data_IF_075305927338
#
_entry.id   IF_075305927338
#
_cell.length_a   1.000
_cell.length_b   1.000
_cell.length_c   1.000
_cell.angle_alpha   90.00
_cell.angle_beta   90.00
_cell.angle_gamma   90.00
#
_symmetry.space_group_name_H-M   'P 1'
#
loop_
_entity.id
_entity.type
_entity.pdbx_description
1 polymer ?
#
# COMPACT_ATOMS: atom_id res chain seq x y z
N UNK A 1 16.34 2.33 16.49
CA UNK A 1 15.06 3.03 16.53
C UNK A 1 14.56 2.10 15.35
N UNK A 2 13.18 1.60 15.45
CA UNK A 2 12.41 1.24 14.91
C UNK A 2 12.48 2.07 12.97
N UNK A 3 12.58 1.33 12.09
CA UNK A 3 12.76 1.69 10.80
C UNK A 3 10.67 1.19 10.09
N UNK A 4 10.69 2.16 8.94
CA UNK A 4 9.64 2.02 8.49
C UNK A 4 9.29 0.58 8.26
N UNK A 5 10.27 -0.05 7.62
CA UNK A 5 10.72 -1.35 7.10
C UNK A 5 10.33 -2.14 8.52
N UNK A 6 10.44 -1.96 9.65
CA UNK A 6 10.37 -3.15 10.69
C UNK A 6 9.27 -3.00 11.75
N UNK A 7 8.51 -1.72 11.22
CA UNK A 7 7.09 -1.30 11.51
C UNK A 7 5.82 -2.15 10.54
N UNK A 8 6.28 -1.99 9.02
CA UNK A 8 5.56 -2.75 8.19
C UNK A 8 5.52 -4.52 8.06
N UNK A 9 7.23 -5.15 8.73
CA UNK A 9 6.85 -5.81 8.45
C UNK A 9 6.55 -6.73 10.01
N UNK A 10 6.56 -6.07 10.97
CA UNK A 10 5.57 -6.74 12.39
C UNK A 10 4.08 -6.52 12.09
N UNK A 11 3.49 -5.80 11.48
CA UNK A 11 2.37 -5.49 10.68
C UNK A 11 1.95 -6.54 10.17
N UNK A 12 2.56 -7.40 9.34
CA UNK A 12 2.59 -8.20 7.93
C UNK A 12 2.53 -9.60 8.69
N UNK A 13 2.93 -9.41 10.11
CA UNK A 13 2.92 -11.29 10.78
C UNK A 13 1.92 -10.48 11.72
N UNK A 14 1.05 -9.56 11.60
CA UNK A 14 -0.06 -9.32 13.09
C UNK A 14 0.22 -9.17 13.76
N UNK A 15 1.61 -7.79 14.32
CA UNK A 15 2.06 -7.13 15.43
C UNK A 15 2.11 -5.95 15.11
N UNK A 16 1.21 -5.38 15.41
CA UNK A 16 0.77 -4.01 15.08
C UNK A 16 1.28 -3.10 15.38
N UNK A 17 1.55 -1.52 15.91
CA UNK A 17 1.95 -0.69 16.91
C UNK A 17 1.02 -0.97 17.83
N UNK A 18 1.20 -0.34 19.12
CA UNK A 18 0.41 -0.14 20.38
C UNK A 18 -0.98 0.93 20.09
N UNK A 19 -1.78 0.14 20.22
CA UNK A 19 -3.35 1.28 20.26
C UNK A 19 -3.15 2.07 21.43
N UNK A 20 -2.03 3.04 21.61
CA UNK A 20 -1.54 4.01 22.40
C UNK A 20 -2.59 5.93 22.27
N UNK A 21 -2.69 5.96 21.17
CA UNK A 21 -3.12 6.93 20.54
C UNK A 21 -1.78 7.57 20.46
N UNK A 22 -1.24 7.61 20.00
CA UNK A 22 0.66 7.88 19.21
C UNK A 22 0.66 8.45 18.12
N UNK A 23 1.41 8.88 17.36
CA UNK A 23 2.21 9.35 16.49
C UNK A 23 3.86 8.94 16.62
N UNK A 24 4.27 8.25 15.91
CA UNK A 24 5.77 8.06 15.60
C UNK A 24 6.22 8.64 14.24
N UNK A 25 7.09 9.60 14.29
CA UNK A 25 7.74 10.00 13.39
C UNK A 25 9.16 8.86 13.05
N UNK A 26 8.97 8.78 11.68
CA UNK A 26 10.31 8.10 10.96
C UNK A 26 10.66 8.27 10.16
N UNK A 27 11.77 8.41 9.31
CA UNK A 27 12.42 8.94 8.34
C UNK A 27 12.01 7.75 6.98
N UNK A 28 11.97 8.60 6.03
CA UNK A 28 11.59 7.84 4.98
C UNK A 28 12.76 7.34 4.37
N UNK A 29 12.16 6.09 4.00
CA UNK A 29 13.20 5.19 3.13
C UNK A 29 14.02 5.37 1.78
N UNK A 30 12.98 5.81 1.06
CA UNK A 30 13.51 6.72 -0.62
C UNK A 30 12.97 8.18 -0.49
N UNK A 31 13.90 8.80 -1.51
CA UNK A 31 13.08 9.91 -1.94
C UNK A 31 12.01 9.96 -2.52
N UNK A 32 11.13 9.03 -3.09
CA UNK A 32 10.23 8.24 -3.68
C UNK A 32 8.49 8.66 -2.96
N UNK A 33 8.90 8.13 -1.66
CA UNK A 33 7.97 8.09 -1.31
C UNK A 33 7.81 8.58 0.30
N UNK A 34 7.21 9.60 0.94
CA UNK A 34 6.55 9.74 2.31
C UNK A 34 5.11 10.10 2.72
N UNK A 35 4.52 9.88 3.77
CA UNK A 35 3.34 9.76 4.16
C UNK A 35 2.72 9.44 5.53
N UNK A 36 1.97 8.95 5.42
CA UNK A 36 1.20 8.24 6.84
C UNK A 36 0.56 7.33 6.49
N UNK A 37 0.59 6.23 7.64
CA UNK A 37 0.18 4.88 7.88
C UNK A 37 -0.84 5.24 9.12
N UNK A 38 -1.78 4.95 9.35
CA UNK A 38 -2.63 5.00 10.50
C UNK A 38 -3.20 3.38 10.15
N UNK A 39 -2.99 2.94 11.90
CA UNK A 39 -3.09 1.58 12.90
C UNK A 39 -4.88 1.48 13.06
N UNK A 40 -4.36 0.67 14.16
CA UNK A 40 -5.86 0.71 14.96
C UNK A 40 -5.04 1.82 16.02
N UNK A 41 -5.58 2.96 16.30
CA UNK A 41 -5.51 4.02 17.26
C UNK A 41 -3.93 4.19 17.44
N UNK A 42 -2.72 4.06 16.67
CA UNK A 42 -1.60 4.28 16.60
C UNK A 42 -1.01 5.47 14.83
N UNK A 43 -0.12 6.07 14.64
CA UNK A 43 -0.22 6.49 13.05
C UNK A 43 1.51 7.01 13.15
N UNK A 44 1.55 6.58 12.03
CA UNK A 44 3.35 6.23 11.47
C UNK A 44 3.42 7.22 10.17
N UNK A 45 3.86 8.58 10.47
CA UNK A 45 4.35 9.71 9.95
C UNK A 45 6.21 9.37 9.01
N UNK A 46 5.94 9.20 7.82
CA UNK A 46 7.54 9.03 7.22
C UNK A 46 7.08 10.03 6.59
N UNK A 47 8.80 10.52 7.06
CA UNK A 47 9.04 11.71 6.52
C UNK A 47 10.82 12.23 6.83
N UNK A 48 11.42 12.97 6.13
CA UNK A 48 12.79 13.74 6.44
C UNK A 48 12.63 14.51 7.16
N UNK A 49 11.24 15.57 7.32
CA UNK A 49 10.89 16.85 8.25
C UNK A 49 11.29 16.40 9.95
N UNK A 50 11.20 17.92 10.09
CA UNK A 50 11.65 17.74 11.29
C UNK A 50 10.24 17.30 12.32
N UNK A 51 11.03 16.13 12.86
CA UNK A 51 9.77 15.16 13.95
C UNK A 51 8.85 16.57 15.03
N UNK A 52 9.72 17.72 15.70
CA UNK A 52 8.61 18.65 15.86
C UNK A 52 7.72 19.63 15.71
N UNK A 53 8.13 19.76 13.92
CA UNK A 53 7.38 20.04 13.35
C UNK A 53 6.11 19.28 13.01
N UNK A 54 6.42 17.94 13.09
CA UNK A 54 5.04 16.93 12.32
C UNK A 54 4.37 17.52 14.07
N UNK A 55 4.98 16.71 15.30
CA UNK A 55 3.49 16.92 16.39
C UNK A 55 3.30 17.94 16.38
N UNK A 56 4.16 19.44 16.56
CA UNK A 56 3.05 20.44 16.39
C UNK A 56 2.20 20.85 15.44
N UNK A 57 2.44 20.65 14.19
CA UNK A 57 1.31 20.75 12.93
C UNK A 57 0.01 19.42 13.16
N UNK A 58 0.10 18.17 13.85
CA UNK A 58 -0.73 17.32 14.27
C UNK A 58 -1.71 17.90 15.52
N UNK A 59 -1.29 18.80 16.28
CA UNK A 59 -1.59 19.09 17.57
C UNK A 59 -2.42 20.20 17.26
N UNK A 60 -2.19 21.06 16.53
CA UNK A 60 -2.95 22.13 15.85
C UNK A 60 -4.11 22.00 14.84
N UNK A 61 -4.06 20.41 14.67
CA UNK A 61 -5.54 19.92 13.41
C UNK A 61 -6.81 20.09 14.69
N UNK A 62 -7.86 21.20 14.37
CA UNK A 62 -9.23 20.75 15.27
C UNK A 62 -9.89 19.65 15.48
N UNK A 63 -9.34 18.23 15.69
CA UNK A 63 -10.36 17.12 15.85
C UNK A 63 -9.94 16.51 16.56
N UNK A 64 -9.67 14.86 16.62
CA UNK A 64 -9.65 13.72 17.82
C UNK A 64 -8.12 13.37 17.22
N UNK A 65 -7.31 13.12 18.35
CA UNK A 65 -5.87 12.96 18.05
C UNK A 65 -5.59 11.66 17.36
N UNK A 66 -6.56 10.81 17.38
CA UNK A 66 -6.48 9.91 16.76
C UNK A 66 -6.78 9.37 14.88
N UNK A 67 -7.89 11.12 14.63
CA UNK A 67 -8.01 11.02 13.40
C UNK A 67 -7.29 12.21 12.83
N UNK A 68 -6.58 13.05 13.41
CA UNK A 68 -5.25 14.20 13.48
C UNK A 68 -4.26 13.75 12.08
N UNK A 69 -3.93 12.87 11.57
CA UNK A 69 -2.56 12.23 10.69
C UNK A 69 -3.28 11.36 9.53
N UNK A 70 -4.55 11.34 9.94
CA UNK A 70 -5.33 11.39 7.97
C UNK A 70 -6.04 12.68 7.79
N UNK A 71 -6.72 13.48 8.96
CA UNK A 71 -7.16 15.02 8.33
C UNK A 71 -6.74 15.12 7.40
N UNK A 72 -7.63 15.92 6.12
CA UNK A 72 -6.94 16.69 4.74
C UNK A 72 -6.03 17.91 5.21
N UNK A 73 -6.50 18.56 6.89
CA UNK A 73 -5.34 19.78 6.66
C UNK A 73 -4.05 19.64 7.18
N UNK A 74 -3.88 18.24 7.92
CA UNK A 74 -2.18 17.66 8.81
C UNK A 74 -1.89 17.21 6.89
N UNK A 75 -2.55 16.45 6.43
CA UNK A 75 -1.91 16.04 4.71
C UNK A 75 -1.62 17.02 3.81
N UNK A 76 -2.85 18.36 3.84
CA UNK A 76 -2.59 19.07 3.15
C UNK A 76 -1.22 19.81 3.96
N UNK A 77 -1.09 20.21 4.89
CA UNK A 77 0.29 21.13 5.62
C UNK A 77 1.67 20.32 4.92
N UNK A 78 1.11 18.82 5.06
CA UNK A 78 2.50 17.75 4.73
C UNK A 78 2.59 18.05 3.47
N UNK A 79 1.62 18.06 2.56
CA UNK A 79 2.16 18.21 0.64
C UNK A 79 2.63 19.75 0.79
N UNK A 80 2.54 20.91 1.25
CA UNK A 80 2.74 22.18 1.05
C UNK A 80 4.28 22.37 1.54
N UNK A 81 4.76 21.46 2.76
CA UNK A 81 5.85 21.56 3.34
C UNK A 81 7.38 20.50 2.76
N UNK A 82 6.73 19.34 2.05
CA UNK A 82 7.55 18.50 1.14
C UNK A 82 7.68 19.09 -0.31
N UNK A 83 6.32 19.74 -0.71
CA UNK A 83 6.51 19.94 -2.59
C UNK A 83 6.07 18.74 -3.04
N UNK A 84 5.02 17.54 -2.60
CA UNK A 84 4.70 16.42 -2.77
C UNK A 84 3.62 16.64 -2.82
N UNK A 85 2.88 15.55 -4.02
CA UNK A 85 1.28 14.95 -4.25
C UNK A 85 0.92 14.16 -4.00
N UNK A 86 -0.38 13.69 -3.60
CA UNK A 86 -1.00 12.97 -3.22
C UNK A 86 -1.95 12.51 -4.34
N UNK A 87 -2.88 11.01 -4.22
CA UNK A 87 -3.66 10.69 -5.34
C UNK A 87 -5.02 10.39 -4.11
N UNK A 88 -4.61 9.34 -3.47
CA UNK A 88 -5.74 8.53 -1.93
C UNK A 88 -5.57 8.48 -1.40
N UNK A 89 -6.09 8.26 0.17
CA UNK A 89 -6.19 7.71 1.00
C UNK A 89 -6.48 6.25 1.15
N UNK A 90 -5.88 5.34 1.05
CA UNK A 90 -5.64 4.16 0.69
C UNK A 90 -5.85 2.64 1.86
N UNK A 91 -7.21 1.93 1.91
CA UNK A 91 -7.00 1.21 3.10
C UNK A 91 -5.78 0.11 2.58
N UNK A 92 -4.89 -0.50 3.59
CA UNK A 92 -3.82 -1.28 3.50
C UNK A 92 -4.00 -2.83 3.60
N UNK A 93 -3.82 -3.90 3.13
CA UNK A 93 -4.17 -4.87 2.88
C UNK A 93 -3.36 -5.93 3.03
N UNK A 94 -3.40 -7.23 3.60
CA UNK A 94 -1.98 -7.69 3.70
C UNK A 94 -2.23 -9.44 3.18
N UNK A 95 -1.59 -9.87 2.44
CA UNK A 95 -1.96 -11.57 2.62
C UNK A 95 -0.88 -12.33 2.45
N UNK A 96 -0.43 -13.32 3.21
CA UNK A 96 0.28 -14.06 3.64
C UNK A 96 0.65 -15.03 2.23
N UNK A 97 1.96 -15.19 1.63
CA UNK A 97 2.12 -16.20 0.83
C UNK A 97 1.51 -17.60 0.92
N UNK A 98 1.22 -18.21 0.10
CA UNK A 98 -0.05 -19.41 -0.30
C UNK A 98 1.59 -20.48 -0.85
N UNK A 99 0.92 -21.59 -0.25
CA UNK A 99 1.78 -22.80 -0.85
C UNK A 99 1.32 -23.32 -1.92
N UNK A 100 2.38 -24.33 -3.08
CA UNK A 100 1.95 -24.77 -4.49
C UNK A 100 1.57 -24.01 -5.51
N UNK A 101 0.68 -24.58 -6.50
CA UNK A 101 1.21 -23.72 -7.51
C UNK A 101 -0.40 -22.89 -7.86
N UNK A 102 -0.26 -21.87 -8.63
CA UNK A 102 -1.28 -20.64 -8.55
C UNK A 102 -2.30 -20.94 -9.25
N UNK A 103 -3.81 -20.90 -8.75
CA UNK A 103 -4.80 -21.56 -9.22
C UNK A 103 -5.32 -21.20 -10.70
N UNK A 104 -4.74 -20.22 -11.60
CA UNK A 104 -4.49 -20.01 -12.59
C UNK A 104 -3.38 -20.39 -13.83
N UNK A 105 -3.06 -20.70 -14.96
CA UNK A 105 -2.24 -20.43 -15.47
C UNK A 105 -2.00 -18.67 -15.61
N UNK A 106 -0.67 -18.69 -15.01
CA UNK A 106 -0.33 -17.66 -15.60
C UNK A 106 1.35 -17.60 -16.18
N UNK A 107 1.09 -16.97 -17.41
CA UNK A 107 2.67 -16.90 -17.75
C UNK A 107 3.57 -15.57 -17.44
N UNK A 108 4.26 -15.23 -17.25
CA UNK A 108 5.39 -14.21 -17.03
C UNK A 108 5.31 -12.93 -18.12
N UNK A 109 5.46 -12.29 -17.54
CA UNK A 109 5.25 -10.83 -19.05
C UNK A 109 6.99 -10.27 -18.79
N UNK A 110 7.56 -10.48 -19.83
CA UNK A 110 8.70 -9.67 -20.11
C UNK A 110 9.26 -8.39 -20.77
N UNK A 111 7.80 -8.54 -21.59
CA UNK A 111 7.89 -7.06 -22.13
C UNK A 111 7.05 -6.32 -21.52
N UNK A 112 7.36 -5.13 -21.30
CA UNK A 112 7.46 -3.59 -20.45
C UNK A 112 6.31 -3.14 -20.81
N UNK A 113 5.84 -3.31 -22.35
CA UNK A 113 4.89 -1.90 -22.97
C UNK A 113 3.50 -1.90 -21.78
N UNK A 114 2.82 -2.69 -21.62
CA UNK A 114 1.07 -3.01 -20.90
C UNK A 114 1.78 -1.78 -19.80
N UNK A 115 0.12 -0.81 -19.91
CA UNK A 115 0.14 -0.11 -19.41
C UNK A 115 -0.19 0.00 -17.42
N UNK A 116 -0.76 -0.91 -16.90
CA UNK A 116 -0.16 -1.27 -14.89
C UNK A 116 1.33 -1.78 -15.32
N UNK A 117 2.14 -2.14 -15.89
CA UNK A 117 3.36 -2.68 -15.64
C UNK A 117 4.27 -1.32 -15.80
N UNK A 118 4.26 0.05 -16.64
CA UNK A 118 5.01 0.87 -17.05
C UNK A 118 4.29 1.87 -15.42
N UNK A 119 2.52 1.69 -15.15
CA UNK A 119 2.38 2.38 -14.17
C UNK A 119 3.09 1.99 -12.53
N UNK A 120 3.33 0.23 -12.49
CA UNK A 120 4.02 -0.12 -11.49
C UNK A 120 5.65 0.20 -11.47
N UNK A 121 6.08 0.23 -12.46
CA UNK A 121 7.38 1.14 -12.43
C UNK A 121 7.64 2.09 -12.35
N UNK A 122 6.87 3.32 -12.45
CA UNK A 122 7.01 4.58 -11.19
C UNK A 122 7.11 4.89 -10.48
N UNK A 123 6.31 3.32 -9.34
CA UNK A 123 6.01 3.19 -7.98
C UNK A 123 6.99 2.46 -7.35
N UNK A 124 7.60 1.33 -8.08
CA UNK A 124 7.62 0.92 -7.51
C UNK A 124 9.00 -0.30 -8.05
N UNK A 125 10.16 -0.32 -7.25
CA UNK A 125 10.84 -1.28 -7.66
C UNK A 125 10.58 -2.85 -7.81
N UNK A 126 11.97 -3.62 -8.54
CA UNK A 126 11.72 -4.81 -9.05
C UNK A 126 10.60 -5.39 -9.86
N UNK A 127 10.12 -4.67 -10.17
CA UNK A 127 8.58 -5.36 -10.84
C UNK A 127 8.54 -6.25 -11.60
N UNK A 128 7.69 -7.42 -11.37
CA UNK A 128 7.30 -8.37 -11.94
C UNK A 128 6.23 -8.49 -12.58
N UNK A 129 5.42 -9.13 -13.56
CA UNK A 129 4.07 -9.15 -13.93
C UNK A 129 4.04 -10.89 -14.66
N UNK A 130 2.65 -10.71 -14.34
CA UNK A 130 1.72 -12.31 -15.02
C UNK A 130 0.68 -12.19 -15.66
N UNK A 131 0.30 -12.67 -17.02
CA UNK A 131 -0.94 -12.74 -17.53
C UNK A 131 -1.39 -14.18 -17.49
N UNK A 132 -2.69 -13.60 -17.61
CA UNK A 132 -3.16 -14.76 -17.94
C UNK A 132 -4.70 -14.66 -19.26
N UNK A 133 -5.31 -15.12 -19.34
CA UNK A 133 -6.73 -14.57 -20.44
C UNK A 133 -7.68 -13.72 -19.58
N UNK A 134 -7.49 -12.73 -20.59
CA UNK A 134 -8.45 -10.95 -19.50
C UNK A 134 -7.71 -10.67 -18.48
N UNK A 135 -6.73 -10.80 -18.09
CA UNK A 135 -5.69 -10.02 -16.76
C UNK A 135 -4.67 -10.10 -16.77
N UNK A 136 -4.04 -9.80 -15.68
CA UNK A 136 -2.36 -9.37 -15.66
C UNK A 136 -2.56 -8.89 -13.72
N UNK A 137 -1.60 -9.43 -13.49
CA UNK A 137 -0.98 -9.15 -11.88
C UNK A 137 0.46 -8.97 -12.25
N UNK A 138 0.85 -8.06 -11.39
CA UNK A 138 1.86 -7.16 -11.05
C UNK A 138 2.24 -7.16 -9.98
N UNK A 139 3.91 -7.51 -9.69
CA UNK A 139 4.45 -7.45 -8.21
C UNK A 139 5.78 -6.26 -8.04
N UNK A 140 5.56 -5.71 -6.87
CA UNK A 140 6.99 -4.86 -7.14
C UNK A 140 7.34 -4.15 -5.29
N UNK A 141 8.18 -3.76 -5.69
CA UNK A 141 8.48 -3.20 -3.97
C UNK A 141 8.42 -2.19 -3.99
N UNK A 142 7.21 -1.24 -3.14
CA UNK A 142 7.14 0.02 -2.79
C UNK A 142 7.41 0.33 -1.99
N UNK A 143 5.94 0.93 -0.87
CA UNK A 143 6.22 1.81 0.68
C UNK A 143 7.78 0.76 1.13
N UNK A 144 8.58 1.37 1.94
CA UNK A 144 9.17 0.77 3.23
C UNK A 144 9.90 -0.39 2.42
N UNK A 145 9.90 -0.64 0.94
CA UNK A 145 10.33 -1.77 0.30
C UNK A 145 9.57 -3.31 0.77
N UNK A 146 8.19 -3.24 1.35
CA UNK A 146 7.32 -4.02 1.29
C UNK A 146 6.88 -4.82 -0.23
N UNK A 147 6.67 -5.91 -0.50
CA UNK A 147 6.36 -6.08 -1.40
C UNK A 147 4.69 -5.95 -1.70
N UNK A 148 4.57 -5.33 -2.91
CA UNK A 148 3.13 -4.70 -3.64
C UNK A 148 2.43 -5.49 -4.46
N UNK A 149 1.28 -6.10 -5.00
CA UNK A 149 0.66 -6.30 -5.92
C UNK A 149 -0.56 -5.60 -6.18
N UNK A 150 -0.40 -5.23 -7.77
CA UNK A 150 -1.81 -4.88 -8.40
C UNK A 150 -1.87 -5.82 -9.44
N UNK A 151 -3.43 -5.71 -9.67
CA UNK A 151 -4.04 -6.31 -10.65
C UNK A 151 -5.00 -5.29 -11.68
N UNK A 152 -5.18 -5.78 -12.84
CA UNK A 152 -5.97 -5.41 -13.96
C UNK A 152 -6.98 -6.73 -14.71
N UNK A 153 -8.51 -6.21 -14.63
CA UNK A 153 -8.75 -7.26 -15.00
C UNK A 153 -9.76 -6.81 -16.54
N UNK A 154 -9.28 -7.29 -17.68
CA UNK A 154 -10.02 -6.55 -19.26
C UNK A 154 -11.48 -6.55 -18.82
N UNK A 155 -12.57 -5.30 -19.23
CA UNK A 155 -13.60 -5.11 -19.61
C UNK A 155 -14.86 -6.23 -19.42
N UNK A 156 -14.28 -6.73 -20.57
CA UNK A 156 -15.14 -7.29 -21.30
C UNK A 156 -15.47 -8.74 -20.44
N UNK A 157 -14.45 -8.94 -19.26
CA UNK A 157 -14.33 -10.63 -18.73
C UNK A 157 -15.01 -9.86 -17.04
N UNK A 158 -14.77 -8.81 -16.60
CA UNK A 158 -15.36 -8.55 -15.08
C UNK A 158 -16.63 -8.99 -14.70
N UNK A 159 -16.68 -9.15 -13.60
CA UNK A 159 -17.21 -9.84 -12.81
C UNK A 159 -17.51 -11.58 -12.87
N UNK A 160 -16.41 -12.02 -13.37
CA UNK A 160 -16.47 -13.46 -13.48
C UNK A 160 -15.82 -14.03 -12.40
N UNK A 161 -15.61 -13.72 -11.28
CA UNK A 161 -14.33 -14.07 -10.35
C UNK A 161 -13.25 -13.75 -10.33
N UNK A 162 -12.77 -13.65 -11.94
CA UNK A 162 -11.13 -13.34 -11.75
C UNK A 162 -10.20 -12.65 -11.43
N UNK A 163 -10.77 -11.39 -11.01
CA UNK A 163 -9.98 -10.77 -9.97
C UNK A 163 -9.62 -11.07 -8.49
N UNK A 164 -10.60 -11.85 -8.29
CA UNK A 164 -10.25 -12.63 -6.67
C UNK A 164 -9.27 -13.38 -6.87
N UNK A 165 -9.42 -14.45 -8.16
CA UNK A 165 -8.77 -16.06 -8.80
C UNK A 165 -7.16 -14.96 -8.81
N UNK A 166 -7.10 -13.66 -9.22
CA UNK A 166 -5.52 -12.92 -9.74
C UNK A 166 -4.89 -12.97 -8.37
N UNK A 167 -5.78 -12.27 -7.36
CA UNK A 167 -4.89 -11.76 -6.54
C UNK A 167 -4.77 -12.83 -5.13
N UNK A 168 -5.17 -14.14 -5.74
CA UNK A 168 -5.53 -15.15 -5.09
C UNK A 168 -3.62 -15.75 -5.20
N UNK A 169 -4.12 -16.13 -6.04
CA UNK A 169 -3.10 -16.61 -7.50
C UNK A 169 -1.46 -15.63 -7.07
N UNK A 170 -1.65 -14.39 -7.29
CA UNK A 170 -0.11 -13.55 -6.89
C UNK A 170 0.23 -14.14 -5.52
N UNK A 171 -0.45 -14.96 -4.20
CA UNK A 171 0.20 -15.21 -2.79
C UNK A 171 0.95 -16.47 -3.71
N UNK A 172 1.08 -17.08 -4.55
CA UNK A 172 1.23 -18.31 -4.69
C UNK A 172 3.38 -17.84 -5.24
N UNK A 173 3.44 -16.65 -5.73
CA UNK A 173 4.08 -16.51 -6.97
C UNK A 173 5.39 -15.92 -5.67
N UNK A 174 5.58 -15.48 -4.49
CA UNK A 174 6.24 -15.25 -3.80
C UNK A 174 5.95 -15.99 -2.36
N UNK A 175 7.38 -15.99 -1.71
CA UNK A 175 7.38 -16.66 -0.22
C UNK A 175 7.52 -15.35 0.97
N UNK A 176 6.85 -14.47 0.69
CA UNK A 176 6.99 -12.95 1.08
C UNK A 176 5.14 -12.66 1.75
N UNK A 177 4.84 -11.32 2.78
CA UNK A 177 3.56 -11.49 2.45
C UNK A 177 3.50 -10.39 1.18
N UNK A 178 2.36 -10.13 0.87
CA UNK A 178 1.70 -9.45 0.09
C UNK A 178 0.89 -8.39 0.19
N UNK A 179 1.32 -7.08 -0.05
CA UNK A 179 0.60 -5.65 0.55
C UNK A 179 0.08 -5.36 -0.58
N UNK A 180 -1.75 -4.52 -0.51
CA UNK A 180 -2.63 -4.45 -1.39
C UNK A 180 -2.80 -2.86 -0.80
N UNK A 181 -3.08 -1.90 -1.73
CA UNK A 181 -3.61 -0.52 -1.38
C UNK A 181 -4.44 -0.69 -2.26
N UNK A 182 -5.24 -0.08 -1.52
CA UNK A 182 -7.11 -0.29 -2.02
C UNK A 182 -8.05 1.27 -1.50
N UNK A 183 -8.35 1.71 -2.81
CA UNK A 183 -9.22 2.97 -2.42
C UNK A 183 -10.30 2.83 -1.92
N UNK A 184 -10.91 3.51 -0.60
CA UNK A 184 -11.96 3.31 -0.07
C UNK A 184 -13.37 3.24 -1.34
N UNK A 185 -13.12 3.85 -2.31
CA UNK A 185 -14.66 3.88 -3.27
C UNK A 185 -14.37 2.76 -4.51
N UNK A 186 -13.20 1.55 -3.82
CA UNK A 186 -13.28 0.66 -4.93
C UNK A 186 -13.70 -0.74 -3.79
N UNK A 187 -14.69 -0.58 -3.81
CA UNK A 187 -15.81 -1.66 -2.77
C UNK A 187 -15.45 -2.97 -3.98
N UNK A 188 -15.29 -3.14 -5.20
CA UNK A 188 -14.98 -4.30 -5.59
C UNK A 188 -13.77 -4.67 -5.71
N UNK A 189 -12.65 -4.09 -5.41
CA UNK A 189 -11.18 -4.60 -5.56
C UNK A 189 -11.39 -5.29 -3.67
N UNK A 190 -11.63 -4.08 -3.20
CA UNK A 190 -11.89 -4.62 -1.48
C UNK A 190 -12.50 -6.33 -1.10
N UNK A 191 -13.99 -6.36 -2.20
CA UNK A 191 -14.26 -7.63 -1.71
C UNK A 191 -13.79 -8.52 -2.67
N UNK A 192 -12.83 -8.27 -3.37
CA UNK A 192 -11.85 -9.43 -4.20
C UNK A 192 -10.60 -9.17 -3.31
N UNK A 193 -9.66 -8.43 -2.90
CA UNK A 193 -8.83 -9.01 -1.91
C UNK A 193 -9.23 -9.64 -0.26
N UNK A 194 -10.07 -9.27 0.34
CA UNK A 194 -10.96 -9.85 1.38
C UNK A 194 -11.29 -11.15 1.51
N UNK A 195 -12.14 -11.61 -0.22
CA UNK A 195 -12.25 -12.81 -0.35
C UNK A 195 -11.30 -13.41 -0.87
N UNK A 196 -9.93 -13.12 -1.00
CA UNK A 196 -8.55 -14.37 -1.34
C UNK A 196 -7.94 -14.29 -0.37
N UNK A 197 -8.27 -13.62 1.11
CA UNK A 197 -7.65 -13.72 2.41
C UNK A 197 -6.97 -12.80 2.82
N UNK A 198 -6.97 -11.83 2.15
CA UNK A 198 -5.94 -10.69 2.98
C UNK A 198 -6.85 -10.36 3.70
N UNK A 199 -6.13 -9.59 4.64
CA UNK A 199 -7.03 -8.34 6.10
C UNK A 199 -6.09 -7.51 5.87
N UNK A 200 -7.19 -6.42 5.91
CA UNK A 200 -7.05 -4.88 6.31
C UNK A 200 -6.16 -4.91 7.58
N UNK A 201 -5.06 -4.36 7.68
CA UNK A 201 -4.17 -3.84 8.71
C UNK A 201 -4.45 -2.31 9.05
N UNK A 202 -4.76 -1.39 8.27
CA UNK A 202 -4.81 -0.10 8.46
C UNK A 202 -5.29 0.86 7.13
N UNK A 203 -4.76 1.75 7.22
CA UNK A 203 -5.10 3.10 6.44
C UNK A 203 -3.65 3.82 5.78
N UNK A 204 -3.39 4.41 4.77
CA UNK A 204 -2.60 4.89 4.60
C UNK A 204 -2.36 6.12 3.22
N UNK A 205 -1.89 7.61 3.44
CA UNK A 205 -1.90 8.39 2.57
C UNK A 205 -0.43 8.50 1.89
N UNK A 206 -0.10 7.95 0.88
CA UNK A 206 1.18 7.79 0.46
C UNK A 206 1.56 9.34 -0.50
N UNK A 207 2.69 10.13 -0.07
CA UNK A 207 2.71 11.41 -0.75
C UNK A 207 3.96 11.28 -1.84
N UNK A 208 3.84 11.35 -2.85
CA UNK A 208 5.13 11.71 -3.82
C UNK A 208 5.36 12.15 -4.50
N UNK A 209 6.75 11.81 -4.57
CA UNK A 209 7.76 13.45 -5.20
C UNK A 209 6.89 13.93 -6.44
N UNK A 210 7.15 15.34 -6.52
CA UNK A 210 6.50 15.93 -7.67
C UNK A 210 7.72 15.74 -8.82
N UNK A 211 7.59 14.82 -9.62
CA UNK A 211 8.54 14.87 -10.98
C UNK A 211 7.39 15.16 -11.83
#
# INVERSE_FOLDING_TARGET
METLRDILDAAARDDLPPADGRTTVVPQLSERDAGVLAFTAHAVVFTDEDPQWVHDTLAAVPCDALAAPMNPWFLMALLERTGRRAETIDAMLVGSPLPGEPPLPLREITDGAHPRIVYARGRRDDVRAWTTEGGVVVLGRGVGGRLEVSVEIDEDIRHRGLGRALVTAARHLTAEPLWAQVAPGNARSMRAFLAAGYRPVGSEAVLLSAR
#
